data_IF_455914195395
#
_entry.id   IF_455914195395
#
_cell.length_a   1.000
_cell.length_b   1.000
_cell.length_c   1.000
_cell.angle_alpha   90.00
_cell.angle_beta   90.00
_cell.angle_gamma   90.00
#
_symmetry.space_group_name_H-M   'P 1'
#
loop_
_entity.id
_entity.type
_entity.pdbx_description
1 polymer ?
#
# COMPACT_ATOMS: atom_id res chain seq x y z
N UNK A 1 11.80 22.85 -28.11
CA UNK A 1 12.21 22.00 -28.99
C UNK A 1 11.53 20.48 -28.83
N UNK A 2 11.17 19.71 -29.97
CA UNK A 2 10.12 18.66 -29.73
C UNK A 2 10.72 17.43 -29.24
N UNK A 3 12.00 17.38 -29.96
CA UNK A 3 13.05 16.26 -29.34
C UNK A 3 14.14 16.80 -28.08
N UNK A 4 13.38 17.90 -26.66
CA UNK A 4 13.90 17.51 -26.04
C UNK A 4 12.64 17.03 -24.76
N UNK A 5 11.41 17.39 -25.22
CA UNK A 5 10.56 16.30 -24.65
C UNK A 5 10.20 15.35 -24.61
N UNK A 6 10.48 14.55 -26.20
CA UNK A 6 10.70 13.25 -26.03
C UNK A 6 11.93 12.73 -25.10
N UNK A 7 13.28 13.20 -25.04
CA UNK A 7 14.29 13.13 -24.76
C UNK A 7 13.84 13.11 -22.93
N UNK A 8 13.39 13.96 -22.87
CA UNK A 8 12.96 13.84 -21.06
C UNK A 8 12.09 12.96 -20.91
N UNK A 9 10.83 12.60 -21.73
CA UNK A 9 10.03 11.42 -21.32
C UNK A 9 10.92 9.84 -21.75
N UNK A 10 11.78 10.04 -22.30
CA UNK A 10 12.87 8.62 -22.81
C UNK A 10 13.51 8.61 -21.17
N UNK A 11 14.30 9.38 -21.07
CA UNK A 11 15.01 9.55 -19.60
C UNK A 11 13.89 9.37 -18.24
N UNK A 12 12.75 9.77 -18.31
CA UNK A 12 12.05 9.28 -17.26
C UNK A 12 11.73 7.78 -17.40
N UNK A 13 11.18 7.27 -18.47
CA UNK A 13 10.84 5.81 -18.99
C UNK A 13 12.32 4.81 -18.33
N UNK A 14 13.33 5.22 -18.40
CA UNK A 14 14.76 4.99 -18.11
C UNK A 14 14.67 5.02 -16.91
N UNK A 15 14.26 5.94 -16.36
CA UNK A 15 14.22 6.28 -14.34
C UNK A 15 13.48 5.62 -14.06
N UNK A 16 12.57 4.65 -14.70
CA UNK A 16 11.21 4.16 -13.97
C UNK A 16 11.65 2.95 -14.29
N UNK A 17 12.80 1.95 -14.97
CA UNK A 17 13.16 1.15 -15.30
C UNK A 17 13.46 0.34 -14.07
N UNK A 18 12.37 -1.11 -13.24
CA UNK A 18 12.50 -1.58 -12.54
C UNK A 18 13.57 -2.43 -12.90
N UNK A 19 14.62 -3.32 -11.50
CA UNK A 19 15.22 -4.44 -11.52
C UNK A 19 14.63 -5.72 -11.77
N UNK A 20 14.57 -5.85 -12.55
CA UNK A 20 13.57 -7.09 -12.65
C UNK A 20 14.07 -8.13 -12.15
N UNK A 21 15.46 -8.65 -11.56
CA UNK A 21 15.96 -9.48 -10.71
C UNK A 21 15.18 -8.81 -9.28
N UNK A 22 15.18 -7.89 -9.11
CA UNK A 22 14.39 -7.36 -7.78
C UNK A 22 12.80 -7.92 -7.75
N UNK A 23 12.40 -9.46 -6.69
CA UNK A 23 11.21 -9.97 -6.33
C UNK A 23 10.09 -8.95 -5.73
N UNK A 24 10.85 -7.87 -5.00
CA UNK A 24 10.17 -6.72 -4.55
C UNK A 24 9.96 -5.81 -4.87
N UNK A 25 10.31 -5.26 -5.83
CA UNK A 25 9.94 -4.17 -7.35
C UNK A 25 8.23 -3.54 -6.70
N UNK A 26 8.30 -3.16 -7.66
CA UNK A 26 6.68 -2.08 -7.77
C UNK A 26 5.60 -3.20 -7.97
N UNK A 27 6.49 -3.62 -10.29
CA UNK A 27 5.49 -4.41 -10.75
C UNK A 27 4.67 -5.75 -10.01
N UNK A 28 5.60 -6.70 -9.94
CA UNK A 28 5.42 -7.78 -8.56
C UNK A 28 4.70 -7.51 -7.55
N UNK A 29 4.30 -6.57 -7.14
CA UNK A 29 4.00 -6.10 -5.68
C UNK A 29 2.68 -5.77 -5.99
N UNK A 30 2.50 -5.27 -7.14
CA UNK A 30 1.11 -4.86 -7.93
C UNK A 30 0.48 -5.91 -8.37
N UNK A 31 1.34 -7.13 -8.82
CA UNK A 31 0.31 -8.11 -9.20
C UNK A 31 -0.03 -8.97 -8.37
N UNK A 32 0.88 -8.84 -6.88
CA UNK A 32 0.48 -9.68 -5.48
C UNK A 32 -0.96 -8.69 -5.02
N UNK A 33 -0.79 -7.66 -4.80
CA UNK A 33 -1.99 -6.77 -4.70
C UNK A 33 -3.59 -7.17 -5.39
N UNK A 34 -3.08 -7.32 -6.88
CA UNK A 34 -4.38 -7.38 -7.97
C UNK A 34 -5.02 -8.86 -7.23
N UNK A 35 -3.96 -9.75 -6.80
CA UNK A 35 -4.62 -11.43 -7.03
C UNK A 35 -5.03 -11.33 -5.65
N UNK A 36 -4.74 -10.28 -4.24
CA UNK A 36 -5.43 -10.15 -2.91
C UNK A 36 -6.44 -9.61 -3.23
N UNK A 37 -7.10 -8.65 -4.19
CA UNK A 37 -8.10 -7.68 -4.05
C UNK A 37 -9.21 -8.31 -4.95
N UNK A 38 -8.85 -9.68 -5.56
CA UNK A 38 -9.31 -10.22 -6.94
C UNK A 38 -9.84 -11.79 -6.60
N UNK A 39 -8.66 -12.24 -6.03
CA UNK A 39 -8.95 -13.69 -5.63
C UNK A 39 -9.09 -13.73 -3.82
N UNK A 40 -7.79 -13.38 -3.34
CA UNK A 40 -7.86 -13.79 -1.70
C UNK A 40 -9.24 -12.92 -0.86
N UNK A 41 -9.39 -11.99 -1.75
CA UNK A 41 -10.66 -10.77 -0.87
C UNK A 41 -12.15 -12.24 -1.03
N UNK A 42 -12.16 -12.26 -1.84
CA UNK A 42 -13.56 -13.44 -2.49
C UNK A 42 -13.56 -14.67 -1.44
N UNK A 43 -12.07 -15.30 -1.69
CA UNK A 43 -11.99 -16.64 -0.51
C UNK A 43 -12.70 -15.92 1.18
N UNK A 44 -11.85 -14.95 1.40
CA UNK A 44 -12.14 -14.13 2.33
C UNK A 44 -13.52 -13.94 2.72
N UNK A 45 -14.61 -13.36 1.99
CA UNK A 45 -16.28 -12.82 2.17
C UNK A 45 -16.20 -13.93 2.44
N UNK A 46 -16.38 -15.21 1.46
CA UNK A 46 -17.01 -16.48 1.26
C UNK A 46 -17.04 -17.86 2.77
N UNK A 47 -16.17 -17.43 3.12
CA UNK A 47 -15.30 -18.10 4.21
C UNK A 47 -16.03 -17.52 5.61
N UNK A 48 -16.63 -16.19 5.82
CA UNK A 48 -16.97 -15.55 6.70
C UNK A 48 -18.58 -15.43 6.86
N UNK A 49 -19.69 -15.73 6.92
CA UNK A 49 -21.12 -15.58 7.09
C UNK A 49 -21.56 -14.30 7.16
N UNK A 50 -21.01 -13.70 7.94
CA UNK A 50 -21.37 -12.32 8.47
C UNK A 50 -20.36 -11.29 7.54
N UNK A 51 -19.35 -11.32 6.92
CA UNK A 51 -18.76 -10.55 5.72
C UNK A 51 -19.48 -9.79 5.10
N UNK A 52 -19.64 -7.94 5.81
CA UNK A 52 -20.21 -7.04 4.44
C UNK A 52 -18.92 -6.89 4.09
N UNK A 53 -19.32 -5.96 2.87
CA UNK A 53 -18.17 -5.14 2.20
C UNK A 53 -18.11 -3.49 3.50
N UNK A 54 -18.73 -3.27 3.98
CA UNK A 54 -18.59 -2.55 5.27
C UNK A 54 -17.57 -2.75 6.31
N UNK A 55 -17.42 -4.22 6.56
CA UNK A 55 -17.27 -4.80 7.88
C UNK A 55 -15.89 -5.28 7.15
N UNK A 56 -15.34 -5.94 5.57
CA UNK A 56 -14.59 -6.19 4.85
C UNK A 56 -13.21 -4.66 4.84
N UNK A 57 -13.89 -3.65 4.29
CA UNK A 57 -13.34 -1.82 4.10
C UNK A 57 -13.07 -2.10 5.61
N UNK A 58 -13.72 -2.23 6.83
CA UNK A 58 -13.02 -1.40 8.09
C UNK A 58 -11.46 -2.68 8.68
N UNK A 59 -11.93 -3.97 8.46
CA UNK A 59 -10.63 -4.51 8.34
C UNK A 59 -9.20 -4.42 7.95
N UNK A 60 -9.85 -4.41 6.21
CA UNK A 60 -8.84 -3.70 4.93
C UNK A 60 -7.75 -2.54 5.95
N UNK A 61 -8.73 -1.39 5.67
CA UNK A 61 -8.09 0.45 6.66
C UNK A 61 -7.61 -0.37 7.62
N UNK A 62 -8.38 -1.03 8.56
CA UNK A 62 -7.18 -0.73 9.65
C UNK A 62 -5.92 -1.68 10.03
N UNK A 63 -6.36 -2.95 8.81
CA UNK A 63 -4.35 -3.10 8.85
C UNK A 63 -3.66 -2.70 8.17
N UNK A 64 -4.51 -1.75 7.05
CA UNK A 64 -3.95 -0.34 6.32
C UNK A 64 -2.89 0.63 7.60
N UNK A 65 -3.41 0.91 7.78
CA UNK A 65 -3.27 1.83 9.29
C UNK A 65 -2.11 1.95 9.70
N UNK A 66 -2.22 0.27 10.28
CA UNK A 66 -1.20 -0.35 11.38
C UNK A 66 -0.29 -0.43 10.39
N UNK A 67 -0.07 -1.02 9.56
CA UNK A 67 1.22 -1.11 8.46
C UNK A 67 1.78 0.01 8.08
N UNK A 68 1.26 1.41 8.20
CA UNK A 68 1.76 2.69 7.89
C UNK A 68 2.55 2.95 9.54
N UNK A 69 2.01 2.61 10.57
CA UNK A 69 2.18 2.85 12.10
C UNK A 69 3.57 2.23 12.47
N UNK A 70 3.69 1.00 12.11
CA UNK A 70 4.69 -0.12 11.88
C UNK A 70 5.55 0.23 11.82
N UNK A 71 5.91 0.49 10.26
CA UNK A 71 7.04 0.87 9.16
C UNK A 71 7.61 2.59 9.77
N UNK A 72 6.76 3.45 10.18
CA UNK A 72 7.17 4.45 10.34
C UNK A 72 7.66 4.69 11.89
N UNK A 73 7.15 3.96 12.96
CA UNK A 73 8.20 3.45 14.36
C UNK A 73 9.45 2.97 13.73
N UNK A 74 9.40 1.56 13.02
CA UNK A 74 10.81 1.31 12.45
C UNK A 74 11.39 2.26 12.12
N UNK A 75 11.36 2.89 11.07
CA UNK A 75 12.00 4.09 10.41
C UNK A 75 12.81 4.90 11.81
N UNK A 76 11.82 5.38 12.67
CA UNK A 76 11.92 6.27 14.11
C UNK A 76 13.35 5.40 14.78
N UNK A 77 12.75 4.11 14.88
CA UNK A 77 13.24 3.37 16.36
C UNK A 77 14.99 2.69 15.52
N UNK A 78 15.17 2.95 14.03
CA UNK A 78 16.38 2.73 13.45
C UNK A 78 17.08 4.37 13.56
N UNK A 79 16.76 5.26 13.25
CA UNK A 79 16.87 6.90 13.25
C UNK A 79 17.84 6.87 14.57
N UNK A 80 16.83 6.21 15.41
CA UNK A 80 17.35 6.65 17.07
C UNK A 80 18.27 6.08 17.57
N UNK A 81 18.76 4.44 16.78
CA UNK A 81 20.06 3.74 17.16
C UNK A 81 21.34 4.67 16.13
N UNK A 82 20.97 5.04 15.35
CA UNK A 82 21.94 5.67 14.57
C UNK A 82 22.50 6.93 14.99
N UNK A 83 21.51 7.36 16.39
CA UNK A 83 22.21 8.98 16.66
C UNK A 83 21.77 10.04 16.00
N UNK A 84 20.77 9.67 14.75
CA UNK A 84 20.06 10.80 14.10
C UNK A 84 18.75 11.53 14.99
N UNK A 85 19.14 12.25 15.79
CA UNK A 85 18.24 12.90 16.83
C UNK A 85 17.70 14.23 15.34
N UNK A 86 16.46 14.53 15.83
CA UNK A 86 15.65 15.94 14.96
C UNK A 86 16.28 17.50 15.49
N UNK A 87 16.93 17.07 16.26
CA UNK A 87 17.61 18.45 17.28
C UNK A 87 18.46 19.78 16.25
N UNK A 88 19.06 19.08 15.44
CA UNK A 88 20.06 20.26 14.31
C UNK A 88 19.68 19.77 13.21
N UNK A 89 20.20 21.22 12.49
CA UNK A 89 19.80 21.28 10.91
C UNK A 89 20.44 20.42 10.37
N UNK A 90 22.02 20.23 10.82
CA UNK A 90 22.77 19.15 9.81
C UNK A 90 22.27 17.45 10.05
N UNK A 91 21.79 17.45 10.77
CA UNK A 91 21.09 16.09 11.20
C UNK A 91 19.96 15.77 10.52
N UNK A 92 18.99 17.14 9.84
CA UNK A 92 17.53 16.73 9.23
C UNK A 92 18.38 16.20 7.56
N UNK A 93 19.25 17.00 7.36
CA UNK A 93 19.83 16.47 5.30
C UNK A 93 20.63 15.30 5.88
N UNK A 94 21.57 14.72 7.14
CA UNK A 94 21.56 13.56 7.02
C UNK A 94 20.40 12.30 7.45
N UNK A 95 19.07 12.66 8.07
CA UNK A 95 18.09 11.50 7.87
C UNK A 95 17.44 12.01 6.41
N UNK A 96 17.37 12.68 5.49
CA UNK A 96 16.88 12.43 4.12
C UNK A 96 18.08 11.62 3.23
N UNK A 97 19.11 11.73 3.77
CA UNK A 97 20.43 11.17 2.72
C UNK A 97 20.04 9.10 2.80
N UNK A 98 19.53 9.20 4.62
CA UNK A 98 19.59 8.04 5.09
C UNK A 98 18.50 7.52 4.90
N UNK A 99 17.35 8.01 4.32
CA UNK A 99 16.25 7.51 4.57
C UNK A 99 16.03 6.34 3.23
N UNK A 100 16.45 6.61 2.14
CA UNK A 100 16.70 5.97 1.18
C UNK A 100 17.41 4.39 1.36
N UNK A 101 18.08 3.93 2.58
CA UNK A 101 18.83 3.43 2.90
C UNK A 101 18.12 2.51 3.84
N UNK A 102 17.83 3.45 4.63
CA UNK A 102 16.14 2.27 5.44
C UNK A 102 15.28 2.30 4.70
N UNK A 103 15.07 2.64 4.11
CA UNK A 103 13.44 2.15 3.55
C UNK A 103 14.12 0.85 2.44
N UNK A 104 15.47 0.50 1.85
CA UNK A 104 15.74 -0.18 1.24
C UNK A 104 16.53 -1.46 2.37
N UNK A 105 16.80 -1.30 3.47
CA UNK A 105 16.83 -1.93 4.21
C UNK A 105 15.69 -2.83 4.76
N UNK A 106 14.60 -2.12 5.36
CA UNK A 106 13.23 -2.80 5.43
C UNK A 106 12.40 -3.63 4.68
N UNK A 107 12.65 -3.04 3.48
CA UNK A 107 12.48 -3.58 2.35
C UNK A 107 12.53 -5.30 2.13
N UNK A 108 13.74 -5.26 2.05
CA UNK A 108 14.93 -6.67 2.46
C UNK A 108 14.35 -7.67 3.16
N UNK A 109 13.95 -6.62 4.68
CA UNK A 109 13.50 -7.39 5.91
C UNK A 109 12.25 -7.61 5.33
N UNK A 110 11.26 -7.12 5.08
CA UNK A 110 10.08 -7.53 4.99
C UNK A 110 9.89 -8.48 3.71
N UNK A 111 10.56 -8.21 2.62
CA UNK A 111 10.88 -9.44 2.03
C UNK A 111 11.38 -10.64 2.34
N UNK A 112 12.22 -10.50 3.07
CA UNK A 112 13.15 -12.15 3.37
C UNK A 112 12.14 -12.42 4.35
N UNK A 113 11.70 -12.12 5.41
CA UNK A 113 11.55 -12.67 6.73
C UNK A 113 10.09 -12.92 6.48
N UNK A 114 10.38 -14.73 7.47
CA UNK A 114 9.13 -15.70 7.45
C UNK A 114 8.12 -14.80 8.48
N UNK A 115 6.64 -14.07 8.05
CA UNK A 115 5.55 -13.77 8.54
C UNK A 115 5.46 -13.25 9.94
N UNK A 116 6.40 -13.03 10.91
CA UNK A 116 6.64 -12.72 12.43
C UNK A 116 6.16 -11.60 12.35
N UNK A 117 6.46 -10.36 11.72
CA UNK A 117 6.19 -9.31 11.77
C UNK A 117 5.39 -9.04 11.00
N UNK A 118 4.79 -9.33 9.68
CA UNK A 118 3.04 -9.21 10.07
C UNK A 118 2.09 -9.69 10.71
N UNK A 119 2.53 -11.31 11.40
CA UNK A 119 2.12 -11.78 12.49
C UNK A 119 1.52 -10.43 13.29
N UNK A 120 2.91 -9.55 14.17
CA UNK A 120 2.75 -8.78 14.81
C UNK A 120 1.64 -7.64 14.64
N UNK A 121 2.15 -7.44 12.94
CA UNK A 121 1.05 -6.28 13.08
C UNK A 121 -0.39 -6.50 12.57
N UNK A 122 -0.83 -7.74 12.11
CA UNK A 122 -2.31 -7.85 12.32
C UNK A 122 -2.88 -8.35 14.02
N UNK A 123 -2.13 -8.46 14.56
CA UNK A 123 -2.26 -8.50 16.46
C UNK A 123 -2.40 -7.48 16.37
N UNK A 124 -1.75 -6.34 16.29
CA UNK A 124 -2.02 -4.87 16.54
C UNK A 124 -2.75 -4.05 16.21
N UNK A 125 -3.24 -4.84 14.55
CA UNK A 125 -4.52 -4.16 13.79
C UNK A 125 -5.89 -4.30 14.92
N UNK A 126 -6.04 -5.58 15.85
CA UNK A 126 -6.82 -5.36 16.59
C UNK A 126 -8.22 -5.55 15.78
N UNK A 127 -7.83 -6.79 14.48
CA UNK A 127 -9.14 -7.21 13.57
C UNK A 127 -9.59 -8.56 14.28
N UNK A 128 -10.80 -9.11 14.43
CA UNK A 128 -11.44 -9.81 14.72
C UNK A 128 -11.23 -11.18 13.78
N UNK A 129 -10.92 -12.01 13.43
CA UNK A 129 -10.62 -13.07 12.34
C UNK A 129 -10.75 -14.13 12.92
N UNK A 130 -11.90 -14.94 11.99
CA UNK A 130 -12.82 -16.16 12.68
C UNK A 130 -12.03 -17.43 12.50
N UNK A 131 -11.25 -17.89 11.25
CA UNK A 131 -10.45 -18.60 10.96
C UNK A 131 -9.35 -18.58 10.01
N UNK A 132 -8.91 -19.56 10.32
CA UNK A 132 -7.74 -19.76 9.30
C UNK A 132 -6.84 -19.07 7.91
N UNK A 133 -8.26 -19.05 6.94
CA UNK A 133 -8.67 -18.00 5.57
C UNK A 133 -8.27 -16.95 5.90
N UNK A 134 -9.17 -16.40 7.16
CA UNK A 134 -8.80 -15.05 7.84
C UNK A 134 -7.68 -14.45 7.87
N UNK A 135 -7.06 -15.13 8.51
CA UNK A 135 -5.36 -15.01 9.35
C UNK A 135 -4.42 -14.78 7.88
N UNK A 136 -4.15 -15.89 7.05
CA UNK A 136 -4.03 -15.86 5.84
C UNK A 136 -4.11 -14.72 4.89
N UNK A 137 -5.37 -14.80 4.98
CA UNK A 137 -5.74 -12.94 4.27
C UNK A 137 -5.29 -11.78 4.96
N UNK A 138 -4.90 -11.64 6.38
CA UNK A 138 -5.19 -10.24 6.68
C UNK A 138 -3.10 -10.37 6.77
N UNK A 139 -2.31 -11.21 7.04
CA UNK A 139 -1.26 -11.47 6.71
C UNK A 139 -0.66 -10.95 5.49
N UNK A 140 -1.27 -11.68 4.20
CA UNK A 140 -1.10 -11.35 2.62
C UNK A 140 -1.38 -9.32 2.74
N UNK A 141 -2.50 -9.12 3.29
CA UNK A 141 -2.48 -7.99 2.96
C UNK A 141 -1.70 -6.94 3.61
N UNK A 142 -0.95 -7.42 4.90
CA UNK A 142 0.02 -6.52 5.86
C UNK A 142 1.45 -6.79 4.69
N UNK A 143 1.46 -7.91 4.25
CA UNK A 143 2.49 -8.16 3.32
C UNK A 143 3.02 -7.34 2.01
N UNK A 144 1.85 -7.10 1.25
CA UNK A 144 1.69 -6.17 0.15
C UNK A 144 1.54 -5.13 0.19
N UNK A 145 1.10 -4.77 1.60
CA UNK A 145 0.83 -3.26 1.60
C UNK A 145 2.14 -2.78 2.46
N UNK A 146 2.78 -3.21 3.24
CA UNK A 146 4.35 -2.75 3.54
C UNK A 146 4.92 -3.07 2.38
N UNK A 147 5.21 -3.90 1.66
CA UNK A 147 5.93 -3.92 0.66
C UNK A 147 5.98 -3.08 -0.71
N UNK A 148 4.72 -2.06 -0.43
CA UNK A 148 3.81 -0.79 -1.01
C UNK A 148 4.67 0.14 -0.76
N UNK A 149 4.52 0.50 0.66
CA UNK A 149 4.87 1.54 1.04
C UNK A 149 6.32 1.89 1.20
N UNK A 150 7.43 0.45 1.21
CA UNK A 150 8.39 1.14 0.89
C UNK A 150 9.50 1.01 -0.04
N UNK A 151 8.52 1.34 -1.45
CA UNK A 151 9.23 1.58 -2.41
C UNK A 151 9.54 2.95 -2.33
N UNK A 152 10.89 2.84 -3.56
CA UNK A 152 11.24 3.78 -3.49
C UNK A 152 10.46 5.31 -3.39
N UNK A 153 9.28 4.99 -4.73
CA UNK A 153 8.66 6.26 -4.16
C UNK A 153 7.42 5.11 -3.36
N UNK A 154 7.12 6.00 -2.11
CA UNK A 154 5.81 5.01 -1.47
C UNK A 154 4.64 4.88 -2.44
N UNK A 155 4.15 4.09 -2.44
CA UNK A 155 2.59 3.78 -2.39
C UNK A 155 1.91 3.67 -1.41
N UNK A 156 0.94 4.91 -1.38
CA UNK A 156 -0.19 4.88 -0.12
C UNK A 156 -1.34 4.81 -0.34
N UNK A 157 -2.64 4.36 0.64
CA UNK A 157 -3.86 4.09 0.25
C UNK A 157 -4.62 5.33 1.01
N UNK A 158 -5.30 6.08 -0.32
CA UNK A 158 -6.35 6.70 -0.18
C UNK A 158 -7.47 6.59 0.02
N UNK A 159 -8.32 6.32 1.57
CA UNK A 159 -9.73 6.26 1.77
C UNK A 159 -11.04 7.18 1.63
N UNK A 160 -10.22 8.44 1.74
CA UNK A 160 -11.14 9.81 1.91
C UNK A 160 -10.79 10.72 1.00
N UNK A 161 -10.98 11.46 0.43
CA UNK A 161 -11.15 12.68 -0.23
C UNK A 161 -12.42 13.14 -0.81
N UNK A 162 -12.34 14.62 -0.71
CA UNK A 162 -13.54 15.38 -0.87
C UNK A 162 -13.73 15.32 -2.55
N UNK A 163 -12.77 15.38 -3.17
CA UNK A 163 -13.03 14.69 -4.56
C UNK A 163 -12.22 13.87 -5.04
N UNK A 164 -12.23 12.37 -4.91
CA UNK A 164 -12.21 11.05 -5.66
C UNK A 164 -12.54 11.36 -6.92
N UNK A 165 -12.17 11.38 -8.30
CA UNK A 165 -12.33 11.35 -9.65
C UNK A 165 -12.69 10.15 -10.00
N UNK A 166 -13.69 10.02 -10.80
CA UNK A 166 -14.59 8.72 -11.23
C UNK A 166 -13.58 7.79 -11.92
N UNK A 167 -12.82 8.69 -12.61
CA UNK A 167 -11.50 7.98 -13.39
C UNK A 167 -10.63 7.02 -12.67
N UNK A 168 -10.50 7.35 -11.59
CA UNK A 168 -9.75 6.73 -10.32
C UNK A 168 -10.53 5.72 -9.50
N UNK A 169 -11.72 5.06 -9.62
CA UNK A 169 -12.48 4.48 -8.93
C UNK A 169 -13.05 3.42 -10.09
N UNK A 170 -13.26 2.35 -9.58
CA UNK A 170 -14.08 0.93 -10.48
C UNK A 170 -15.27 0.36 -9.13
N UNK A 171 -16.52 -0.17 -9.89
CA UNK A 171 -17.19 -0.72 -8.98
C UNK A 171 -16.93 -2.09 -8.69
N UNK A 172 -17.40 -2.99 -7.66
CA UNK A 172 -17.73 -3.95 -7.53
C UNK A 172 -17.67 -4.96 -8.82
N UNK A 173 -18.83 -4.42 -8.65
CA UNK A 173 -19.42 -5.26 -10.48
C UNK A 173 -19.71 -4.93 -11.57
N UNK A 174 -17.93 -4.05 -11.43
CA UNK A 174 -17.82 -3.77 -13.19
C UNK A 174 -19.05 -2.72 -13.45
N UNK A 175 -19.54 -1.98 -12.71
CA UNK A 175 -20.80 -1.12 -13.75
C UNK A 175 -20.59 0.42 -13.68
N UNK A 176 -20.99 0.59 -14.95
CA UNK A 176 -20.32 1.88 -15.21
C UNK A 176 -20.69 3.04 -14.52
N UNK A 177 -19.90 3.67 -13.88
CA UNK A 177 -19.72 4.69 -12.84
C UNK A 177 -19.58 5.88 -13.68
N UNK A 178 -19.35 5.91 -15.12
CA UNK A 178 -20.00 7.88 -15.36
C UNK A 178 -21.80 8.31 -15.43
N UNK A 179 -22.57 7.19 -14.64
CA UNK A 179 -23.82 8.01 -14.78
C UNK A 179 -24.20 8.01 -13.17
N UNK A 180 -22.76 7.37 -12.10
CA UNK A 180 -23.59 7.64 -10.89
C UNK A 180 -22.84 8.22 -10.22
N UNK A 181 -23.91 9.06 -9.76
CA UNK A 181 -23.22 10.28 -8.65
C UNK A 181 -23.21 9.94 -7.47
N UNK A 182 -22.18 9.71 -6.70
CA UNK A 182 -21.83 9.08 -5.29
C UNK A 182 -21.22 10.20 -3.94
N UNK A 183 -22.37 10.74 -3.61
CA UNK A 183 -22.13 12.32 -2.50
C UNK A 183 -20.96 11.83 -1.78
N UNK A 184 -20.53 10.98 -1.26
CA UNK A 184 -20.22 10.03 -0.36
C UNK A 184 -19.84 8.46 -0.56
N UNK A 185 -18.90 8.32 -1.39
CA UNK A 185 -18.67 6.76 -1.79
C UNK A 185 -17.86 6.42 -0.97
N UNK A 186 -18.09 4.94 -0.07
CA UNK A 186 -17.57 4.32 0.61
C UNK A 186 -16.21 3.16 -0.14
N UNK A 187 -15.34 3.31 0.00
CA UNK A 187 -14.03 2.39 -0.43
C UNK A 187 -13.57 1.58 0.32
N UNK A 188 -14.16 0.16 -0.70
CA UNK A 188 -13.74 -1.36 0.22
C UNK A 188 -12.26 -1.55 0.12
N UNK A 189 -11.64 -1.05 -1.44
CA UNK A 189 -10.78 -1.09 -1.59
C UNK A 189 -10.15 0.62 -1.72
N UNK A 190 -9.25 1.11 -1.02
CA UNK A 190 -8.33 2.31 -1.39
C UNK A 190 -7.80 2.91 -2.65
N UNK A 191 -8.04 3.71 -3.38
CA UNK A 191 -6.87 4.10 -4.08
C UNK A 191 -5.48 4.22 -3.76
N UNK A 192 -4.85 3.72 -4.71
CA UNK A 192 -2.96 3.69 -4.67
C UNK A 192 -2.77 4.65 -5.38
N UNK A 193 -2.08 5.18 -4.52
CA UNK A 193 -0.70 6.22 -5.22
C UNK A 193 0.55 6.71 -4.63
N UNK A 194 1.36 7.03 -5.58
CA UNK A 194 3.03 7.09 -5.56
C UNK A 194 2.48 8.61 -5.66
N UNK A 195 3.19 8.98 -4.87
CA UNK A 195 2.45 10.76 -5.51
C UNK A 195 1.41 11.04 -6.02
N UNK A 196 1.29 11.55 -7.40
CA UNK A 196 0.18 12.03 -8.12
C UNK A 196 -0.22 10.80 -8.81
N UNK A 197 0.83 10.05 -9.22
CA UNK A 197 0.70 8.60 -10.03
C UNK A 197 -0.63 7.84 -9.35
N UNK A 198 -1.35 7.51 -10.01
CA UNK A 198 -2.58 6.17 -9.64
C UNK A 198 -2.05 5.53 -10.36
N UNK A 199 -1.43 4.09 -8.77
CA UNK A 199 -1.17 2.88 -9.17
C UNK A 199 -2.56 2.23 -9.14
N UNK A 200 -3.07 1.97 -8.21
CA UNK A 200 -4.20 1.52 -8.34
C UNK A 200 -5.70 1.89 -8.08
N UNK A 201 -6.71 1.90 -8.77
CA UNK A 201 -8.33 2.02 -8.63
C UNK A 201 -8.63 1.75 -6.93
N UNK A 202 -9.43 2.99 -6.83
CA UNK A 202 -10.13 2.81 -5.77
C UNK A 202 -11.57 1.63 -5.94
N UNK A 203 -12.02 1.08 -4.90
CA UNK A 203 -13.40 -0.18 -5.54
C UNK A 203 -14.55 0.52 -4.62
N UNK A 204 -15.25 0.86 -4.87
CA UNK A 204 -16.82 1.27 -4.24
C UNK A 204 -17.22 0.40 -4.37
N UNK A 205 -19.07 0.35 -3.34
CA UNK A 205 -19.88 -0.52 -3.63
C UNK A 205 -21.37 0.40 -3.44
N UNK A 206 -22.46 -0.04 -3.32
CA UNK A 206 -23.72 0.47 -3.67
C UNK A 206 -24.35 0.69 -2.14
#
# INVERSE_FOLDING_TARGET
SRNNELLSKMMSMHKQSENMNDPSRLSAVVQLYEMLRLHDWEKFKTNSTNMTYKNGRSIIKKLFDTCEKDIEKRKNDIFNVLDVSFLNYAMANCKQELMPIVTELLRNAYFQQHSDFYKKITKQASVTLEDDVQKQFALKCCRVYCLMLLQKSPVKAVWHKQEIHPEELEHVDKKDLSTVHWKKAELLWPVLKSGKELIAKGVVWD
#
